data_IF_278734034272
#
_entry.id   IF_278734034272
#
_cell.length_a   1.000
_cell.length_b   1.000
_cell.length_c   1.000
_cell.angle_alpha   90.00
_cell.angle_beta   90.00
_cell.angle_gamma   90.00
#
_symmetry.space_group_name_H-M   'P 1'
#
loop_
_entity.id
_entity.type
_entity.pdbx_description
1 polymer ?
#
# COMPACT_ATOMS: atom_id res chain seq x y z
N UNK A 1 22.45 6.81 4.90
CA UNK A 1 21.97 6.09 3.53
C UNK A 1 22.53 7.86 2.50
N UNK A 2 23.09 7.05 1.58
CA UNK A 2 23.92 8.07 0.35
C UNK A 2 23.07 7.97 -0.62
N UNK A 3 22.65 8.71 -1.28
CA UNK A 3 21.78 8.44 -3.01
C UNK A 3 22.86 9.36 -3.91
N UNK A 4 22.24 8.55 -5.23
CA UNK A 4 23.22 9.42 -6.03
C UNK A 4 22.09 9.48 -7.55
N UNK A 5 21.99 10.88 -8.04
CA UNK A 5 20.85 11.38 -9.13
C UNK A 5 21.46 11.11 -9.91
N UNK A 6 20.92 10.19 -11.56
CA UNK A 6 21.20 10.21 -12.38
C UNK A 6 20.49 11.24 -13.12
N UNK A 7 20.79 12.51 -13.63
CA UNK A 7 19.72 13.16 -14.93
C UNK A 7 20.47 12.65 -16.43
N UNK A 8 19.00 12.31 -16.81
CA UNK A 8 19.12 12.17 -18.64
C UNK A 8 18.74 13.16 -19.32
N UNK A 9 20.10 13.93 -20.21
CA UNK A 9 19.59 14.76 -21.10
C UNK A 9 18.97 14.72 -22.54
N UNK A 10 17.90 15.49 -22.87
CA UNK A 10 17.56 14.75 -24.11
C UNK A 10 17.80 16.17 -24.62
N UNK A 11 17.79 15.98 -26.37
CA UNK A 11 18.63 17.60 -27.58
C UNK A 11 17.78 16.99 -29.00
N UNK A 12 17.44 17.91 -29.36
CA UNK A 12 17.00 17.51 -30.73
C UNK A 12 17.97 18.54 -31.70
N UNK A 13 18.19 17.42 -32.72
CA UNK A 13 19.22 17.92 -33.75
C UNK A 13 18.66 19.17 -34.58
N UNK A 14 19.23 19.97 -34.67
CA UNK A 14 18.85 20.86 -35.25
C UNK A 14 18.12 21.32 -36.64
N UNK A 15 18.82 20.47 -37.33
CA UNK A 15 18.58 20.34 -38.80
C UNK A 15 17.34 19.12 -39.05
N UNK A 16 17.82 18.04 -38.61
CA UNK A 16 16.72 17.20 -38.93
C UNK A 16 15.32 16.62 -38.00
N UNK A 17 15.27 17.63 -36.75
CA UNK A 17 14.71 17.51 -35.43
C UNK A 17 14.69 16.00 -34.60
N UNK A 18 15.31 15.20 -35.22
CA UNK A 18 15.40 14.26 -34.15
C UNK A 18 15.85 14.43 -33.04
N UNK A 19 15.39 13.73 -31.95
CA UNK A 19 16.02 13.17 -30.82
C UNK A 19 16.72 12.94 -30.19
N UNK A 20 18.11 12.93 -29.72
CA UNK A 20 18.64 12.39 -28.75
C UNK A 20 18.76 11.90 -28.33
N UNK A 21 18.78 11.24 -27.47
CA UNK A 21 18.87 10.87 -25.83
C UNK A 21 20.18 10.05 -24.77
N UNK A 22 20.82 10.41 -23.95
CA UNK A 22 22.28 9.75 -23.39
C UNK A 22 21.50 8.47 -22.75
N UNK A 23 22.60 7.77 -23.07
CA UNK A 23 22.30 6.28 -22.21
C UNK A 23 22.33 6.62 -20.60
N UNK A 24 22.03 5.96 -19.86
CA UNK A 24 22.30 5.69 -18.26
C UNK A 24 23.61 4.69 -18.49
N UNK A 25 24.62 4.78 -17.12
CA UNK A 25 25.57 3.96 -17.16
C UNK A 25 25.68 3.09 -17.04
N UNK A 26 26.19 2.15 -17.65
CA UNK A 26 25.97 0.19 -17.15
C UNK A 26 25.38 0.08 -15.72
N UNK A 27 26.04 0.95 -14.62
CA UNK A 27 26.31 0.39 -12.89
C UNK A 27 24.62 0.95 -12.88
N UNK A 28 24.16 1.79 -13.63
CA UNK A 28 22.85 2.62 -13.07
C UNK A 28 21.51 1.26 -12.67
N UNK A 29 21.16 1.46 -11.35
CA UNK A 29 20.34 0.46 -11.13
C UNK A 29 18.91 0.57 -12.29
N UNK A 30 18.14 -0.83 -12.39
CA UNK A 30 17.30 -0.84 -13.29
C UNK A 30 16.11 -0.15 -12.63
N UNK A 31 15.67 1.25 -13.26
CA UNK A 31 14.06 1.54 -12.74
C UNK A 31 14.57 3.38 -12.10
N UNK A 32 13.53 3.83 -11.58
CA UNK A 32 13.70 5.05 -10.84
C UNK A 32 14.16 5.71 -9.73
N UNK A 33 14.25 4.45 -9.26
CA UNK A 33 14.65 4.20 -7.47
C UNK A 33 16.10 3.17 -7.46
N UNK A 34 16.79 3.26 -6.86
CA UNK A 34 17.58 1.88 -6.01
C UNK A 34 16.89 1.44 -5.08
N UNK A 35 16.93 0.16 -4.87
CA UNK A 35 16.15 -0.83 -3.59
C UNK A 35 16.36 -0.04 -2.48
N UNK A 36 17.44 0.61 -1.90
CA UNK A 36 17.35 0.94 -0.44
C UNK A 36 16.01 2.03 -0.05
N UNK A 37 16.20 2.56 -1.45
CA UNK A 37 15.37 4.30 -1.07
C UNK A 37 13.63 3.77 -1.26
N UNK A 38 13.98 2.66 -2.20
CA UNK A 38 12.31 2.46 -2.30
C UNK A 38 11.78 1.80 -0.89
N UNK A 39 12.57 0.59 -0.56
CA UNK A 39 12.47 0.10 0.93
C UNK A 39 11.75 1.25 1.96
N UNK A 40 12.60 2.03 2.17
CA UNK A 40 12.72 3.48 3.03
C UNK A 40 11.47 3.89 2.67
N UNK A 41 11.76 3.91 1.44
CA UNK A 41 9.96 4.75 1.37
C UNK A 41 8.54 3.96 2.01
N UNK A 42 8.51 3.07 1.58
CA UNK A 42 7.70 1.75 1.73
C UNK A 42 7.66 1.91 3.52
N UNK A 43 8.55 1.77 3.95
CA UNK A 43 8.39 1.66 5.61
C UNK A 43 7.89 2.87 5.79
N UNK A 44 8.89 4.16 5.69
CA UNK A 44 7.74 5.34 5.56
C UNK A 44 6.39 5.72 5.82
N UNK A 45 5.76 5.41 4.44
CA UNK A 45 4.07 4.90 4.29
C UNK A 45 3.68 4.17 4.67
N UNK A 46 4.28 3.00 4.95
CA UNK A 46 3.41 2.01 5.39
C UNK A 46 3.41 1.62 7.27
N UNK A 47 4.21 2.17 7.23
CA UNK A 47 4.38 2.26 8.80
C UNK A 47 4.43 3.57 9.77
N UNK A 48 4.89 4.26 9.51
CA UNK A 48 4.99 5.53 10.02
C UNK A 48 3.88 6.51 9.90
N UNK A 49 2.69 5.88 9.12
CA UNK A 49 1.90 6.76 8.05
C UNK A 49 1.62 8.27 8.23
N UNK A 50 2.98 9.01 7.70
CA UNK A 50 3.27 10.29 6.90
C UNK A 50 2.56 10.61 5.62
N UNK A 51 1.60 11.57 5.09
CA UNK A 51 1.14 11.75 4.27
C UNK A 51 2.34 11.83 3.02
N UNK A 52 1.92 11.85 1.92
CA UNK A 52 2.87 11.60 0.62
C UNK A 52 3.52 13.08 1.42
N UNK A 53 3.05 14.21 1.06
CA UNK A 53 3.36 15.20 1.56
C UNK A 53 4.95 15.47 2.39
N UNK A 54 4.47 14.76 3.38
CA UNK A 54 5.47 14.90 4.40
C UNK A 54 6.50 14.05 4.43
N UNK A 55 6.40 12.68 3.71
CA UNK A 55 7.40 11.82 2.87
C UNK A 55 8.65 12.77 1.75
N UNK A 56 7.88 13.49 1.31
CA UNK A 56 8.60 14.18 0.33
C UNK A 56 9.41 15.20 0.85
N UNK A 57 8.87 15.93 1.52
CA UNK A 57 9.46 16.93 2.82
C UNK A 57 10.70 16.68 3.21
N UNK A 58 10.18 14.95 4.05
CA UNK A 58 11.28 14.16 4.63
C UNK A 58 12.85 14.33 3.52
N UNK A 59 12.64 13.69 2.50
CA UNK A 59 13.26 13.18 1.48
C UNK A 59 13.99 14.55 1.13
N UNK A 60 13.44 15.05 0.52
CA UNK A 60 14.49 16.46 0.37
C UNK A 60 15.11 17.21 1.16
N UNK A 61 14.54 17.05 2.99
CA UNK A 61 15.58 18.10 4.18
C UNK A 61 16.61 17.13 3.83
N UNK A 62 16.64 15.75 3.99
CA UNK A 62 17.65 14.49 4.18
C UNK A 62 18.31 13.99 3.07
N UNK A 63 18.36 14.89 2.12
CA UNK A 63 19.16 14.32 0.69
C UNK A 63 18.97 15.55 -0.48
N UNK A 64 18.59 16.48 0.33
CA UNK A 64 19.00 18.04 -1.24
C UNK A 64 18.26 17.63 -2.44
N UNK A 65 17.29 16.71 -2.60
CA UNK A 65 16.76 16.47 -3.72
C UNK A 65 15.58 16.05 -4.18
N UNK A 66 14.60 16.40 -4.73
CA UNK A 66 12.95 16.87 -5.09
C UNK A 66 12.94 15.12 -5.74
N UNK A 67 11.78 14.50 -4.60
CA UNK A 67 11.58 13.97 -5.41
C UNK A 67 9.62 14.00 -5.85
N UNK A 68 9.22 13.87 -7.00
CA UNK A 68 7.74 13.71 -7.22
C UNK A 68 7.05 12.90 -6.26
N UNK A 69 5.58 14.08 -5.83
CA UNK A 69 4.88 12.89 -5.45
C UNK A 69 4.05 11.87 -6.00
N UNK A 70 4.02 11.76 -7.50
CA UNK A 70 4.23 10.43 -8.60
C UNK A 70 4.77 9.80 -7.99
N UNK A 71 6.18 10.07 -7.83
CA UNK A 71 7.39 8.70 -8.00
C UNK A 71 6.62 8.14 -6.29
N UNK A 72 6.99 9.03 -5.24
CA UNK A 72 6.50 8.36 -3.74
C UNK A 72 5.17 7.28 -4.37
N UNK A 73 4.12 7.74 -4.84
CA UNK A 73 2.81 7.17 -5.16
C UNK A 73 2.84 5.72 -5.56
N UNK A 74 3.48 6.19 -7.02
CA UNK A 74 3.94 4.46 -7.69
C UNK A 74 4.63 3.65 -6.82
N UNK A 75 5.54 4.20 -5.57
CA UNK A 75 6.22 3.00 -5.64
C UNK A 75 5.41 2.43 -4.22
N UNK A 76 4.49 3.34 -3.39
CA UNK A 76 3.24 3.00 -2.89
C UNK A 76 2.58 2.09 -3.29
N UNK A 77 2.12 2.17 -4.72
CA UNK A 77 1.33 1.22 -5.42
C UNK A 77 2.08 -0.27 -5.43
N UNK A 78 3.02 0.08 -6.03
CA UNK A 78 4.14 -0.88 -6.27
C UNK A 78 4.83 -2.01 -5.18
N UNK A 79 4.89 -1.26 -4.10
CA UNK A 79 4.26 -2.41 -2.28
C UNK A 79 3.24 -2.71 -2.04
N UNK A 80 2.04 -2.10 -2.18
CA UNK A 80 1.23 -2.28 -2.13
C UNK A 80 0.69 -3.87 -2.94
N UNK A 81 1.36 -3.56 -4.45
CA UNK A 81 0.64 -4.34 -5.47
C UNK A 81 1.42 -5.95 -4.63
N UNK A 82 3.11 -5.83 -4.73
CA UNK A 82 3.96 -6.88 -4.31
C UNK A 82 3.71 -7.45 -3.09
N UNK A 83 3.03 -6.60 -2.13
CA UNK A 83 1.98 -7.51 -0.57
C UNK A 83 0.85 -8.50 -0.75
N UNK A 84 -0.06 -7.89 -2.30
CA UNK A 84 -1.03 -8.38 -2.28
C UNK A 84 -1.38 -9.92 -1.86
N UNK A 85 -0.56 -10.97 -2.46
CA UNK A 85 -0.62 -12.41 -2.29
C UNK A 85 -0.07 -12.59 -0.95
N UNK A 86 0.53 -12.29 0.13
CA UNK A 86 0.77 -12.38 1.16
C UNK A 86 -0.35 -12.01 2.10
N UNK A 87 -0.59 -10.83 1.97
CA UNK A 87 -1.99 -10.23 2.74
C UNK A 87 -3.29 -10.81 2.21
N UNK A 88 -3.23 -11.35 1.34
CA UNK A 88 -4.25 -12.88 1.02
C UNK A 88 -4.32 -14.07 1.77
N UNK A 89 -2.81 -14.44 1.90
CA UNK A 89 -2.36 -15.52 2.37
C UNK A 89 -2.91 -15.42 3.57
N UNK A 90 -2.74 -14.05 4.51
CA UNK A 90 -3.00 -14.60 5.91
C UNK A 90 -4.79 -14.71 6.17
N UNK A 91 -5.48 -14.74 5.37
CA UNK A 91 -7.02 -14.52 5.75
C UNK A 91 -6.79 -16.11 6.13
N UNK A 92 -6.12 -17.13 5.64
CA UNK A 92 -6.44 -18.72 6.07
C UNK A 92 -5.99 -18.60 7.72
N UNK A 93 -4.59 -18.83 8.24
CA UNK A 93 -4.33 -18.52 9.55
C UNK A 93 -5.41 -18.11 10.38
N UNK A 94 -6.03 -16.67 10.69
CA UNK A 94 -7.28 -16.25 10.88
C UNK A 94 -8.53 -17.12 11.18
N UNK A 95 -8.68 -17.47 9.79
CA UNK A 95 -9.83 -18.67 10.22
C UNK A 95 -9.75 -19.44 10.72
N UNK A 96 -8.21 -20.30 10.88
CA UNK A 96 -8.04 -21.56 11.37
C UNK A 96 -7.96 -21.12 13.03
N UNK A 97 -7.72 -19.87 13.95
CA UNK A 97 -8.07 -19.34 15.30
C UNK A 97 -9.69 -20.26 15.63
N UNK A 98 -9.12 -20.28 16.56
CA UNK A 98 -10.27 -20.89 17.89
C UNK A 98 -11.58 -19.95 18.25
N UNK A 99 -10.47 -18.64 18.26
CA UNK A 99 -11.39 -17.40 18.38
C UNK A 99 -11.34 -16.19 17.93
N UNK A 100 -12.23 -15.50 17.05
CA UNK A 100 -11.50 -14.30 15.82
C UNK A 100 -12.24 -13.23 16.38
N UNK A 101 -11.48 -12.12 16.32
CA UNK A 101 -11.63 -10.73 16.82
C UNK A 101 -12.50 -10.02 15.25
N UNK A 102 -13.37 -9.46 15.06
CA UNK A 102 -14.07 -8.78 14.14
C UNK A 102 -14.19 -7.32 14.47
N UNK A 103 -13.99 -6.48 13.55
CA UNK A 103 -14.38 -5.31 13.77
C UNK A 103 -14.35 -4.22 12.43
N UNK A 104 -14.85 -3.08 12.28
CA UNK A 104 -15.10 -2.27 10.96
C UNK A 104 -14.56 -1.04 11.64
N UNK A 105 -14.10 -0.61 10.84
CA UNK A 105 -13.39 0.86 10.40
C UNK A 105 -14.11 1.95 8.87
N UNK A 106 -14.61 2.97 9.57
CA UNK A 106 -15.25 3.91 7.82
C UNK A 106 -13.74 4.30 7.17
N UNK A 107 -14.02 4.02 6.44
CA UNK A 107 -13.09 4.23 5.00
C UNK A 107 -13.61 5.54 4.23
N UNK A 108 -13.81 6.61 4.41
CA UNK A 108 -13.57 7.53 3.11
C UNK A 108 -12.82 8.05 2.24
N UNK A 109 -12.95 8.01 0.51
CA UNK A 109 -12.43 8.27 -0.20
C UNK A 109 -12.71 9.39 -1.04
N UNK A 110 -11.59 10.52 -1.11
CA UNK A 110 -11.73 11.52 -1.64
C UNK A 110 -12.90 10.91 -3.13
N UNK A 111 -13.44 11.72 -3.60
CA UNK A 111 -13.63 11.28 -4.63
C UNK A 111 -14.92 10.51 -5.08
N UNK A 112 -15.28 9.42 -3.92
CA UNK A 112 -16.08 8.72 -3.88
C UNK A 112 -17.07 8.43 -2.55
N UNK A 113 -18.24 8.42 -3.27
CA UNK A 113 -19.92 9.36 -2.34
C UNK A 113 -19.94 7.89 -1.61
N UNK A 114 -19.68 6.57 -1.80
CA UNK A 114 -20.20 5.61 -1.03
C UNK A 114 -18.99 5.33 0.30
N UNK A 115 -19.75 5.02 0.95
CA UNK A 115 -18.54 4.83 2.32
C UNK A 115 -18.08 3.48 2.18
N UNK A 116 -17.21 3.41 2.78
CA UNK A 116 -16.38 2.04 2.50
C UNK A 116 -15.98 1.81 3.99
N UNK A 117 -15.52 -0.01 4.04
CA UNK A 117 -15.72 -0.21 5.58
C UNK A 117 -14.28 -0.97 5.22
N UNK A 118 -13.12 -1.29 6.19
CA UNK A 118 -12.34 -1.51 6.66
C UNK A 118 -12.11 -2.66 7.57
N UNK A 119 -12.58 -4.12 6.98
CA UNK A 119 -12.88 -4.85 7.79
C UNK A 119 -11.88 -5.49 8.28
N UNK A 120 -11.47 -6.10 9.97
CA UNK A 120 -10.27 -6.15 10.20
C UNK A 120 -10.69 -7.64 10.81
N UNK A 121 -9.93 -9.06 10.93
CA UNK A 121 -10.11 -9.99 11.15
C UNK A 121 -9.09 -10.13 12.24
N UNK A 122 -9.10 -10.22 13.65
CA UNK A 122 -7.43 -10.84 14.37
C UNK A 122 -7.84 -12.37 14.25
N UNK A 123 -6.66 -12.96 14.49
CA UNK A 123 -6.92 -14.46 15.23
C UNK A 123 -5.87 -14.42 16.71
N UNK A 124 -5.19 -15.39 16.71
CA UNK A 124 -4.12 -15.81 17.81
C UNK A 124 -2.53 -15.47 16.82
N UNK A 125 -2.32 -15.13 15.68
CA UNK A 125 -1.46 -15.30 15.02
C UNK A 125 -1.36 -14.53 13.75
N UNK A 126 -2.46 -14.06 13.28
CA UNK A 126 -2.64 -13.01 12.04
C UNK A 126 -3.49 -11.95 12.13
N UNK A 127 -4.02 -11.38 11.24
CA UNK A 127 -4.49 -10.31 11.22
C UNK A 127 -4.95 -10.17 9.69
N UNK A 128 -6.34 -10.35 9.31
CA UNK A 128 -6.49 -9.90 8.29
C UNK A 128 -7.46 -8.51 8.04
N UNK A 129 -6.61 -8.00 7.23
CA UNK A 129 -7.65 -6.74 6.72
C UNK A 129 -8.46 -6.72 5.05
N UNK A 130 -9.45 -6.21 4.90
CA UNK A 130 -9.97 -6.45 3.60
C UNK A 130 -10.49 -5.00 3.71
N UNK A 131 -11.22 -4.73 2.52
CA UNK A 131 -12.20 -3.21 2.11
C UNK A 131 -13.32 -3.84 2.05
N UNK A 132 -14.80 -3.36 2.35
CA UNK A 132 -16.40 -4.12 1.58
C UNK A 132 -16.87 -2.76 1.49
N UNK A 133 -17.75 -2.98 1.00
CA UNK A 133 -19.32 -1.84 0.65
C UNK A 133 -20.52 -1.70 1.88
N UNK A 134 -20.31 -2.73 2.36
CA UNK A 134 -21.55 -2.80 3.47
C UNK A 134 -21.01 -3.42 5.00
N UNK A 135 -21.18 -3.14 5.64
CA UNK A 135 -21.31 -3.21 7.31
C UNK A 135 -22.75 -3.98 7.59
N UNK A 136 -22.45 -5.33 7.69
CA UNK A 136 -23.51 -6.17 8.20
C UNK A 136 -23.54 -7.39 8.21
N UNK A 137 -24.12 -8.72 8.88
CA UNK A 137 -23.75 -9.80 9.11
C UNK A 137 -23.88 -11.09 8.23
N UNK A 138 -24.14 -10.79 6.98
CA UNK A 138 -24.23 -11.29 5.54
C UNK A 138 -22.54 -11.12 4.66
N UNK A 139 -22.27 -10.11 5.53
CA UNK A 139 -20.93 -9.74 4.65
C UNK A 139 -19.76 -10.26 5.88
N UNK A 140 -20.12 -10.06 7.17
CA UNK A 140 -19.32 -10.77 7.84
C UNK A 140 -19.09 -12.50 7.67
N UNK A 141 -20.03 -13.08 7.93
CA UNK A 141 -20.30 -14.33 7.43
C UNK A 141 -19.64 -14.90 6.02
N UNK A 142 -19.63 -13.94 4.89
CA UNK A 142 -19.51 -14.70 3.84
C UNK A 142 -18.17 -14.20 3.99
N UNK A 143 -17.14 -13.57 4.74
CA UNK A 143 -15.72 -13.63 4.54
C UNK A 143 -14.90 -14.41 5.87
N UNK A 144 -15.67 -15.40 6.37
CA UNK A 144 -15.80 -16.60 7.63
C UNK A 144 -16.05 -18.27 6.48
N UNK A 145 -16.91 -17.84 5.55
CA UNK A 145 -17.15 -19.27 5.17
C UNK A 145 -17.89 -19.97 5.93
N UNK A 146 -18.98 -21.10 5.43
CA UNK A 146 -19.71 -21.37 6.04
C UNK A 146 -19.70 -22.61 6.55
N UNK A 147 -18.36 -23.03 6.88
CA UNK A 147 -18.05 -23.89 8.18
C UNK A 147 -16.74 -23.46 8.64
N UNK A 148 -17.02 -22.48 9.71
CA UNK A 148 -15.96 -22.05 10.88
C UNK A 148 -16.66 -22.62 12.08
N UNK A 149 -15.92 -23.13 12.84
CA UNK A 149 -15.81 -23.50 14.33
C UNK A 149 -15.43 -22.64 15.37
N UNK A 150 -14.99 -21.20 15.26
CA UNK A 150 -14.35 -20.22 15.85
C UNK A 150 -15.98 -19.96 16.55
N UNK A 151 -15.04 -18.81 17.86
CA UNK A 151 -16.03 -18.21 18.90
C UNK A 151 -15.43 -16.90 18.49
N UNK A 152 -16.57 -16.31 17.66
CA UNK A 152 -16.50 -14.84 16.97
C UNK A 152 -16.60 -13.68 17.88
N UNK A 153 -15.68 -13.00 18.20
CA UNK A 153 -15.99 -11.44 18.90
C UNK A 153 -16.38 -10.35 17.86
N UNK A 154 -17.47 -9.58 18.19
CA UNK A 154 -17.95 -8.45 17.81
C UNK A 154 -18.30 -7.94 18.81
N UNK A 155 -18.42 -6.06 18.15
CA UNK A 155 -18.90 -4.89 19.02
C UNK A 155 -20.30 -5.35 18.64
N UNK A 156 -21.18 -4.49 19.37
CA UNK A 156 -22.45 -4.96 19.35
C UNK A 156 -23.41 -4.16 17.94
N UNK A 157 -22.95 -4.41 17.30
CA UNK A 157 -23.28 -3.57 15.91
C UNK A 157 -24.71 -3.73 15.64
N UNK A 158 -26.56 -3.16 15.53
CA UNK A 158 -27.14 -3.91 15.10
C UNK A 158 -27.25 -4.37 13.72
N UNK A 159 -26.29 -4.03 12.94
CA UNK A 159 -26.41 -4.57 11.36
C UNK A 159 -26.07 -6.31 11.37
N UNK A 160 -25.64 -6.70 12.45
CA UNK A 160 -25.44 -8.07 12.89
C UNK A 160 -26.71 -8.50 13.33
N UNK A 161 -27.96 -8.16 13.81
CA UNK A 161 -28.81 -8.71 14.34
C UNK A 161 -30.27 -9.00 12.84
#
# INVERSE_FOLDING_TARGET
MNITESQLFHGRYQHCNHTVQTNLPDDAPSGQLDPRLFSHIAVLSGQYHPSIRKIQRLLMDKYGTHFSIELISKTQGRVSSMLTLLQQALHHPVKQSAVIHIDEITHKRNGVAATRWIWLFSGSHAVYQTMRYRRNAETAKAMLDEQYHAIVITNQCGSYN
#
